data_IF_443352813711
#
_entry.id   IF_443352813711
#
_cell.length_a   1.000
_cell.length_b   1.000
_cell.length_c   1.000
_cell.angle_alpha   90.00
_cell.angle_beta   90.00
_cell.angle_gamma   90.00
#
_symmetry.space_group_name_H-M   'P 1'
#
loop_
_entity.id
_entity.type
_entity.pdbx_description
1 polymer ?
#
# COMPACT_ATOMS: atom_id res chain seq x y z
N UNK A 1 40.69 -25.72 -9.85
CA UNK A 1 40.15 -24.43 -9.53
C UNK A 1 40.27 -23.54 -10.52
N UNK A 2 39.82 -22.38 -10.37
CA UNK A 2 40.07 -20.88 -10.62
C UNK A 2 41.30 -20.42 -10.40
N UNK A 3 42.45 -20.27 -11.63
CA UNK A 3 43.82 -19.78 -11.16
C UNK A 3 43.71 -18.31 -10.19
N UNK A 4 42.90 -17.56 -8.86
CA UNK A 4 43.13 -17.12 -8.16
C UNK A 4 42.45 -17.26 -7.52
N UNK A 5 41.48 -18.28 -6.70
CA UNK A 5 40.47 -18.46 -5.77
C UNK A 5 40.06 -19.67 -5.35
N UNK A 6 40.87 -19.58 -3.89
CA UNK A 6 41.05 -21.00 -2.95
C UNK A 6 39.92 -20.61 -1.67
N UNK A 7 39.34 -21.43 -1.26
CA UNK A 7 38.74 -21.24 -0.38
C UNK A 7 38.26 -22.42 0.55
N UNK A 8 38.62 -22.54 2.02
CA UNK A 8 38.18 -24.09 2.90
C UNK A 8 36.65 -23.83 3.48
N UNK A 9 36.15 -24.99 3.66
CA UNK A 9 34.76 -25.50 4.38
C UNK A 9 34.85 -24.97 5.96
N UNK A 10 34.54 -24.57 6.32
CA UNK A 10 34.53 -25.17 8.05
C UNK A 10 33.02 -26.18 7.57
N UNK A 11 33.46 -27.10 9.02
CA UNK A 11 32.97 -28.12 9.56
C UNK A 11 31.14 -27.85 9.32
N UNK A 12 30.66 -26.32 9.93
CA UNK A 12 29.79 -26.29 9.63
C UNK A 12 28.67 -25.21 8.47
N UNK A 13 29.71 -24.90 7.58
CA UNK A 13 29.62 -24.15 6.46
C UNK A 13 29.30 -26.01 5.59
N UNK A 14 30.12 -26.75 5.51
CA UNK A 14 30.12 -28.44 4.69
C UNK A 14 28.31 -29.08 5.23
N UNK A 15 28.33 -28.88 6.39
CA UNK A 15 27.01 -29.47 7.27
C UNK A 15 25.55 -28.64 6.70
N UNK A 16 25.70 -27.25 6.60
CA UNK A 16 24.84 -26.40 6.03
C UNK A 16 24.61 -26.46 4.37
N UNK A 17 25.50 -26.28 3.72
CA UNK A 17 25.75 -26.96 2.56
C UNK A 17 25.06 -28.13 1.83
N UNK A 18 25.03 -29.08 2.19
CA UNK A 18 24.74 -30.59 2.54
C UNK A 18 23.36 -31.02 2.80
N UNK A 19 22.65 -30.24 3.71
CA UNK A 19 21.70 -29.94 4.13
C UNK A 19 20.74 -29.38 2.76
N UNK A 20 21.33 -28.18 2.03
CA UNK A 20 20.62 -27.43 1.22
C UNK A 20 20.47 -28.44 0.16
N UNK A 21 21.37 -29.39 -0.14
CA UNK A 21 21.44 -30.22 -1.09
C UNK A 21 20.23 -31.06 -0.96
N UNK A 22 20.37 -31.73 0.20
CA UNK A 22 19.74 -33.20 0.48
C UNK A 22 18.26 -32.57 0.69
N UNK A 23 17.65 -31.26 1.06
CA UNK A 23 16.36 -30.99 1.29
C UNK A 23 15.45 -30.76 -0.46
N UNK A 24 14.57 -31.70 -0.23
CA UNK A 24 13.46 -31.81 -1.62
C UNK A 24 13.03 -30.27 -1.97
N UNK A 25 13.11 -29.53 -0.85
CA UNK A 25 11.73 -28.19 -1.66
C UNK A 25 13.11 -26.76 -1.51
N UNK A 26 14.48 -27.31 -1.36
CA UNK A 26 15.67 -26.25 -1.67
C UNK A 26 15.10 -26.24 -3.36
N UNK A 27 14.88 -24.81 -3.73
CA UNK A 27 14.96 -24.23 -4.93
C UNK A 27 16.56 -24.71 -5.82
N UNK A 28 15.83 -25.65 -6.64
CA UNK A 28 16.96 -26.11 -7.86
C UNK A 28 18.14 -25.26 -8.14
N UNK A 29 18.13 -23.87 -8.35
CA UNK A 29 19.36 -22.55 -8.06
C UNK A 29 20.54 -22.57 -6.86
N UNK A 30 19.90 -22.95 -5.28
CA UNK A 30 20.64 -22.77 -4.51
C UNK A 30 21.42 -24.30 -4.31
N UNK A 31 20.75 -25.45 -4.75
CA UNK A 31 21.22 -27.22 -4.80
C UNK A 31 22.54 -26.71 -5.73
N UNK A 32 22.63 -26.58 -7.19
CA UNK A 32 23.66 -26.61 -7.90
C UNK A 32 24.97 -25.76 -7.36
N UNK A 33 24.38 -24.19 -7.06
CA UNK A 33 25.46 -23.30 -6.19
C UNK A 33 25.99 -24.15 -4.94
N UNK A 34 25.41 -24.53 -4.19
CA UNK A 34 26.19 -25.54 -3.25
C UNK A 34 26.67 -26.76 -3.96
N UNK A 35 26.02 -27.26 -4.80
CA UNK A 35 27.18 -28.52 -5.04
C UNK A 35 28.96 -27.84 -5.66
N UNK A 36 28.68 -26.74 -6.41
CA UNK A 36 29.61 -26.24 -7.10
C UNK A 36 30.70 -26.23 -5.52
N UNK A 37 30.22 -25.26 -4.64
CA UNK A 37 31.02 -25.44 -3.71
C UNK A 37 31.41 -26.59 -2.92
N UNK A 38 30.75 -27.42 -2.66
CA UNK A 38 30.74 -28.77 -1.97
C UNK A 38 32.62 -29.65 -2.66
N UNK A 39 31.86 -29.83 -4.05
CA UNK A 39 32.82 -30.17 -4.83
C UNK A 39 34.01 -29.22 -5.47
N UNK A 40 34.14 -28.07 -4.99
CA UNK A 40 35.38 -27.71 -5.08
C UNK A 40 36.34 -27.88 -3.34
N UNK A 41 35.76 -27.84 -2.51
CA UNK A 41 36.21 -27.58 -1.31
C UNK A 41 36.77 -29.49 -1.88
N UNK A 42 35.94 -30.25 -1.60
CA UNK A 42 36.73 -31.77 -2.27
C UNK A 42 37.97 -31.74 -3.31
N UNK A 43 38.01 -30.74 -3.58
CA UNK A 43 39.37 -30.63 -4.38
C UNK A 43 39.03 -31.11 -5.97
N UNK A 44 37.86 -31.19 -6.28
CA UNK A 44 37.51 -31.31 -7.95
C UNK A 44 38.08 -30.09 -8.72
N UNK A 45 38.79 -30.72 -10.09
CA UNK A 45 39.14 -29.37 -10.92
C UNK A 45 37.60 -28.83 -11.49
N UNK A 46 37.48 -27.80 -12.20
CA UNK A 46 36.61 -26.85 -12.79
C UNK A 46 35.50 -27.90 -13.65
N UNK A 47 36.31 -28.63 -14.40
CA UNK A 47 35.42 -29.28 -15.67
C UNK A 47 35.12 -30.60 -15.13
N UNK A 48 35.25 -31.37 -13.61
CA UNK A 48 34.75 -32.59 -13.16
C UNK A 48 33.46 -31.51 -12.52
N UNK A 49 33.64 -30.19 -11.89
CA UNK A 49 32.19 -29.69 -11.09
C UNK A 49 31.28 -29.50 -12.55
N UNK A 50 31.55 -28.85 -13.97
CA UNK A 50 30.68 -28.44 -14.58
C UNK A 50 30.07 -29.96 -15.20
N UNK A 51 30.63 -30.98 -14.87
CA UNK A 51 30.03 -32.35 -15.19
C UNK A 51 28.47 -32.61 -14.38
N UNK A 52 29.61 -32.36 -12.74
CA UNK A 52 28.61 -33.09 -12.24
C UNK A 52 27.32 -32.57 -11.46
N UNK A 53 27.30 -31.06 -11.73
CA UNK A 53 26.83 -29.29 -11.47
C UNK A 53 25.68 -29.45 -12.54
N UNK A 54 26.02 -30.03 -14.02
CA UNK A 54 25.55 -29.37 -15.26
C UNK A 54 25.10 -27.76 -15.35
N UNK A 55 26.51 -27.31 -15.12
CA UNK A 55 26.09 -25.75 -15.37
C UNK A 55 27.76 -25.38 -16.15
N UNK A 56 27.89 -24.42 -16.92
CA UNK A 56 29.13 -23.83 -17.86
C UNK A 56 30.40 -23.66 -16.44
N UNK A 57 31.33 -23.66 -17.45
CA UNK A 57 32.22 -22.80 -16.67
C UNK A 57 32.39 -21.28 -16.09
N UNK A 58 31.64 -20.30 -16.73
CA UNK A 58 31.62 -19.15 -16.10
C UNK A 58 30.88 -18.81 -15.09
N UNK A 59 29.51 -20.11 -14.76
CA UNK A 59 28.43 -20.00 -13.55
C UNK A 59 29.05 -20.64 -12.27
N UNK A 60 30.58 -21.74 -12.75
CA UNK A 60 31.38 -22.25 -11.54
C UNK A 60 32.21 -21.12 -10.98
N UNK A 61 32.83 -20.81 -11.76
CA UNK A 61 33.59 -19.51 -11.30
C UNK A 61 32.73 -18.48 -10.47
N UNK A 62 31.73 -17.70 -11.33
CA UNK A 62 30.94 -16.43 -10.65
C UNK A 62 30.88 -16.98 -9.20
N UNK A 63 30.41 -18.78 -8.79
CA UNK A 63 30.08 -19.21 -7.46
C UNK A 63 30.61 -19.08 -6.35
N UNK A 64 31.99 -19.64 -7.29
CA UNK A 64 32.78 -19.55 -6.58
C UNK A 64 33.79 -18.61 -5.56
N UNK A 65 33.49 -17.56 -6.55
CA UNK A 65 34.46 -15.85 -6.20
C UNK A 65 33.13 -15.85 -5.08
N UNK A 66 31.73 -15.85 -5.53
CA UNK A 66 30.86 -15.11 -4.48
C UNK A 66 30.96 -15.56 -3.22
N UNK A 67 30.87 -17.04 -3.09
CA UNK A 67 31.54 -17.86 -1.91
C UNK A 67 32.80 -17.32 -1.15
N UNK A 68 34.01 -17.13 -1.77
CA UNK A 68 34.76 -16.60 -1.11
C UNK A 68 34.81 -15.24 -0.74
N UNK A 69 33.88 -14.35 -1.09
CA UNK A 69 33.82 -13.22 -0.64
C UNK A 69 32.72 -12.99 -0.08
N UNK A 70 31.49 -13.41 -0.01
CA UNK A 70 30.24 -13.42 0.78
C UNK A 70 29.76 -14.28 1.55
N UNK A 71 30.52 -15.84 1.37
CA UNK A 71 30.18 -17.02 2.23
C UNK A 71 28.44 -17.43 1.54
N UNK A 72 28.21 -18.25 2.61
CA UNK A 72 27.18 -19.13 2.48
C UNK A 72 25.71 -18.36 2.20
N UNK A 73 25.58 -16.93 2.55
CA UNK A 73 24.48 -15.77 2.45
C UNK A 73 24.61 -15.55 1.10
N UNK A 74 25.83 -15.26 0.36
CA UNK A 74 25.75 -15.33 -0.62
C UNK A 74 25.59 -15.97 -1.95
N UNK A 75 25.47 -17.36 -1.38
CA UNK A 75 24.98 -18.10 -2.64
C UNK A 75 22.87 -18.24 -2.36
N UNK A 76 22.28 -17.80 -1.59
CA UNK A 76 21.37 -17.85 -1.14
C UNK A 76 20.84 -16.36 -1.76
N UNK A 77 21.52 -15.30 -1.35
CA UNK A 77 20.87 -14.12 -2.17
C UNK A 77 20.86 -14.19 -3.67
N UNK A 78 20.40 -13.77 -4.30
CA UNK A 78 20.19 -13.18 -5.80
C UNK A 78 20.41 -11.62 -5.70
N UNK A 79 21.38 -11.46 -7.10
CA UNK A 79 21.75 -9.88 -6.98
C UNK A 79 20.38 -9.16 -7.29
N UNK A 80 20.16 -7.89 -6.94
CA UNK A 80 19.04 -7.33 -7.23
C UNK A 80 19.33 -6.26 -8.83
N UNK A 81 18.73 -6.67 -9.75
CA UNK A 81 19.14 -6.36 -10.54
C UNK A 81 18.67 -4.96 -10.98
N UNK A 82 19.73 -3.99 -10.83
CA UNK A 82 19.10 -2.33 -11.27
C UNK A 82 18.09 -2.66 -12.27
N UNK A 83 17.00 -1.59 -12.06
CA UNK A 83 15.84 -1.26 -13.13
C UNK A 83 16.31 -1.13 -14.60
N UNK A 84 15.77 -1.61 -15.78
CA UNK A 84 16.12 -1.14 -16.84
C UNK A 84 16.05 0.35 -16.64
N UNK A 85 14.72 1.40 -16.76
CA UNK A 85 14.53 2.37 -16.57
C UNK A 85 15.11 2.85 -15.07
N UNK A 86 15.89 3.54 -15.41
CA UNK A 86 16.26 5.00 -14.06
C UNK A 86 14.50 5.14 -13.36
N UNK A 87 15.07 5.09 -11.57
CA UNK A 87 13.33 5.86 -11.15
C UNK A 87 13.50 7.51 -11.36
N UNK A 88 12.34 7.84 -11.30
CA UNK A 88 12.08 9.32 -11.21
C UNK A 88 12.75 10.11 -10.71
N UNK A 89 13.45 10.85 -10.67
CA UNK A 89 14.62 12.08 -9.69
C UNK A 89 13.48 12.29 -8.20
N UNK A 90 14.24 12.72 -7.57
CA UNK A 90 13.43 13.31 -6.54
C UNK A 90 12.76 14.45 -6.91
N UNK A 91 13.21 15.54 -7.65
CA UNK A 91 12.25 16.86 -7.91
C UNK A 91 11.23 16.47 -8.83
N UNK A 92 11.37 15.38 -9.67
CA UNK A 92 9.91 15.16 -10.25
C UNK A 92 9.06 14.77 -9.13
N UNK A 93 9.14 14.17 -8.34
CA UNK A 93 8.32 13.66 -7.09
C UNK A 93 7.91 15.13 -6.49
N UNK A 94 8.97 15.91 -5.89
CA UNK A 94 8.42 17.06 -5.07
C UNK A 94 7.61 17.81 -6.19
N UNK A 95 8.06 18.50 -6.97
CA UNK A 95 6.90 18.85 -8.07
C UNK A 95 5.52 18.57 -7.91
N UNK A 96 5.67 16.84 -8.03
CA UNK A 96 3.84 16.33 -8.03
C UNK A 96 3.14 16.41 -6.90
N UNK A 97 4.05 17.02 -5.30
CA UNK A 97 3.55 16.65 -4.51
C UNK A 97 3.32 17.84 -4.34
N UNK A 98 3.86 19.34 -4.91
CA UNK A 98 3.86 20.65 -4.48
C UNK A 98 2.64 21.04 -5.66
N UNK A 99 2.58 20.98 -6.52
CA UNK A 99 1.45 20.90 -7.52
C UNK A 99 -0.38 20.38 -7.09
N UNK A 100 0.07 19.10 -6.28
CA UNK A 100 -1.02 18.61 -5.92
C UNK A 100 -1.73 19.35 -4.19
N UNK A 101 -1.03 20.16 -3.68
CA UNK A 101 -1.09 21.21 -2.92
C UNK A 101 -2.04 22.16 -3.18
N UNK A 102 -1.60 22.67 -4.60
CA UNK A 102 -2.11 24.01 -5.60
C UNK A 102 -3.56 23.78 -5.61
N UNK A 103 -4.25 24.70 -6.59
CA UNK A 103 -5.78 24.10 -7.16
C UNK A 103 -5.16 23.67 -8.39
N UNK A 104 -5.99 22.78 -8.98
CA UNK A 104 -5.71 22.47 -10.54
C UNK A 104 -6.40 23.76 -11.10
N UNK A 105 -5.32 23.43 -12.38
CA UNK A 105 -6.17 24.57 -13.43
C UNK A 105 -7.23 24.29 -14.27
N UNK A 106 -8.28 25.06 -14.51
CA UNK A 106 -10.02 24.67 -15.04
C UNK A 106 -10.48 24.73 -13.89
N UNK A 107 -12.36 24.36 -14.41
CA UNK A 107 -13.07 24.58 -13.46
C UNK A 107 -13.21 22.97 -13.03
N UNK A 108 -11.85 22.41 -12.51
CA UNK A 108 -12.11 20.97 -12.12
C UNK A 108 -12.40 21.44 -9.60
N UNK A 109 -12.38 20.36 -9.62
CA UNK A 109 -12.63 20.69 -8.05
C UNK A 109 -11.32 20.48 -7.23
N UNK A 110 -10.66 19.12 -8.14
CA UNK A 110 -9.32 18.33 -7.77
C UNK A 110 -8.40 17.88 -8.41
N UNK A 111 -7.19 17.74 -8.92
CA UNK A 111 -6.71 16.86 -9.77
C UNK A 111 -6.80 15.57 -9.76
N UNK A 112 -7.19 15.14 -11.07
CA UNK A 112 -7.09 14.36 -11.66
C UNK A 112 -6.00 13.64 -12.14
N UNK A 113 -5.01 12.19 -12.12
CA UNK A 113 -4.28 11.79 -12.22
C UNK A 113 -3.69 12.29 -13.57
N UNK A 114 -4.59 11.96 -14.41
CA UNK A 114 -4.69 12.36 -16.04
C UNK A 114 -3.85 13.73 -15.92
N UNK A 115 -4.82 14.83 -15.40
CA UNK A 115 -4.27 16.51 -15.77
C UNK A 115 -3.03 16.41 -15.18
N UNK A 116 -2.67 16.14 -13.57
CA UNK A 116 -1.37 15.88 -12.83
C UNK A 116 -0.16 15.82 -13.88
N UNK A 117 -0.74 14.31 -14.79
CA UNK A 117 0.38 13.59 -15.35
C UNK A 117 0.63 14.35 -16.93
N UNK A 118 -0.35 14.68 -17.56
CA UNK A 118 -0.28 16.40 -18.52
C UNK A 118 0.67 17.55 -18.05
N UNK A 119 0.30 18.26 -16.95
CA UNK A 119 1.09 19.13 -16.32
C UNK A 119 2.76 19.00 -16.18
N UNK A 120 2.64 17.67 -15.62
CA UNK A 120 4.47 16.90 -14.82
C UNK A 120 5.06 16.25 -16.31
N UNK A 121 4.39 16.20 -17.38
CA UNK A 121 4.95 15.14 -18.65
C UNK A 121 5.47 14.12 -18.13
N UNK A 122 4.68 13.05 -17.07
CA UNK A 122 4.93 11.96 -16.28
C UNK A 122 4.04 11.01 -16.79
N UNK A 123 4.35 9.47 -16.60
CA UNK A 123 2.81 8.48 -16.65
C UNK A 123 2.13 8.83 -15.53
N UNK A 124 0.68 8.64 -15.75
CA UNK A 124 0.04 7.93 -14.72
C UNK A 124 0.30 7.79 -13.72
N UNK A 125 0.72 6.60 -14.36
CA UNK A 125 0.79 5.27 -13.13
C UNK A 125 1.90 5.76 -12.51
N UNK A 126 3.13 6.64 -12.60
CA UNK A 126 3.98 7.39 -12.16
C UNK A 126 3.58 8.47 -10.85
N UNK A 127 2.35 8.88 -11.22
CA UNK A 127 1.63 10.21 -10.58
C UNK A 127 0.55 9.47 -9.51
N UNK A 128 0.50 8.52 -9.91
CA UNK A 128 -0.67 7.51 -8.71
C UNK A 128 0.77 6.94 -7.43
N UNK A 129 1.69 6.45 -8.48
CA UNK A 129 2.89 5.78 -7.71
C UNK A 129 3.12 6.50 -6.54
N UNK A 130 3.18 8.27 -6.82
CA UNK A 130 3.86 9.35 -6.34
C UNK A 130 2.98 9.25 -5.48
N UNK A 131 1.56 9.93 -5.66
CA UNK A 131 0.37 9.72 -4.66
C UNK A 131 0.14 9.08 -3.20
N UNK A 132 0.40 7.48 -3.89
CA UNK A 132 0.36 6.81 -2.80
C UNK A 132 1.76 6.61 -1.88
N UNK A 133 3.03 6.78 -2.47
CA UNK A 133 4.14 6.67 -1.72
C UNK A 133 3.98 7.95 -0.72
N UNK A 134 3.13 9.15 -1.05
CA UNK A 134 3.15 10.02 -0.12
C UNK A 134 1.54 10.64 0.87
N UNK A 135 0.89 9.43 0.51
CA UNK A 135 -0.54 9.28 1.10
C UNK A 135 -1.24 10.68 0.45
N UNK A 136 -1.27 10.86 -0.73
CA UNK A 136 -2.12 12.29 -1.36
C UNK A 136 -3.37 11.23 -1.30
N UNK A 137 -4.60 12.06 -1.40
CA UNK A 137 -5.64 11.86 -2.08
C UNK A 137 -6.40 13.11 -2.48
N UNK A 138 -5.96 13.39 -3.34
CA UNK A 138 -6.59 14.77 -4.29
C UNK A 138 -7.91 14.67 -4.08
N UNK A 139 -8.65 13.91 -4.52
CA UNK A 139 -10.22 13.67 -4.21
C UNK A 139 -10.94 13.98 -3.40
N UNK A 140 -9.87 13.42 -2.15
CA UNK A 140 -10.98 13.55 -0.27
C UNK A 140 -10.70 14.70 -0.30
N UNK A 141 -11.48 15.88 -0.19
CA UNK A 141 -11.69 16.99 1.26
C UNK A 141 -12.87 15.96 2.09
N UNK A 142 -11.75 16.40 3.29
CA UNK A 142 -12.92 16.47 4.52
C UNK A 142 -13.45 18.22 4.81
N UNK A 143 -14.64 18.53 5.33
CA UNK A 143 -15.37 19.50 5.83
C UNK A 143 -14.32 19.18 7.26
N UNK A 144 -14.20 21.14 7.70
CA UNK A 144 -13.27 21.14 8.96
C UNK A 144 -14.63 22.43 9.59
N UNK A 145 -15.06 21.90 10.57
CA UNK A 145 -15.47 23.64 11.51
C UNK A 145 -14.84 24.05 12.69
N UNK A 146 -14.22 25.00 11.73
CA UNK A 146 -13.66 26.05 13.01
C UNK A 146 -14.10 27.04 13.32
N UNK A 147 -14.39 27.07 14.23
CA UNK A 147 -15.30 28.25 15.13
C UNK A 147 -14.39 29.44 15.70
N UNK A 148 -14.63 30.51 15.12
CA UNK A 148 -13.99 31.96 15.45
C UNK A 148 -14.08 32.85 16.66
N UNK A 149 -14.51 32.10 17.51
CA UNK A 149 -15.21 32.17 18.97
C UNK A 149 -14.43 32.67 19.91
N UNK A 150 -13.63 33.69 20.34
CA UNK A 150 -12.74 33.62 21.45
C UNK A 150 -12.90 32.43 22.85
N UNK A 151 -14.23 32.27 23.11
CA UNK A 151 -14.64 31.10 24.15
C UNK A 151 -15.11 30.13 23.47
N UNK A 152 -15.30 30.17 22.64
CA UNK A 152 -15.05 28.71 21.77
C UNK A 152 -14.43 27.16 22.82
N UNK A 153 -13.74 27.49 23.14
CA UNK A 153 -12.98 26.31 24.02
C UNK A 153 -13.84 26.09 25.42
N UNK A 154 -14.29 26.91 25.78
CA UNK A 154 -14.88 27.22 27.26
C UNK A 154 -16.64 26.55 27.03
N UNK A 155 -17.37 27.22 25.93
CA UNK A 155 -18.51 26.96 25.71
C UNK A 155 -18.41 25.51 24.96
N UNK A 156 -17.69 25.04 24.23
CA UNK A 156 -17.27 23.64 23.82
C UNK A 156 -16.78 22.53 25.20
N UNK A 157 -16.05 22.75 26.11
CA UNK A 157 -16.35 22.23 27.30
C UNK A 157 -17.63 22.31 28.74
N UNK A 158 -18.25 23.44 28.12
CA UNK A 158 -19.33 23.75 29.52
C UNK A 158 -20.42 22.55 28.49
N UNK A 159 -20.85 22.47 26.90
CA UNK A 159 -21.56 21.72 26.22
C UNK A 159 -21.30 20.33 26.35
N UNK A 160 -19.87 19.74 26.31
CA UNK A 160 -19.39 18.58 25.74
C UNK A 160 -19.87 18.02 27.05
N UNK A 161 -19.50 18.67 28.67
CA UNK A 161 -19.73 18.34 29.88
C UNK A 161 -21.00 18.03 30.15
N UNK A 162 -21.92 18.10 29.82
CA UNK A 162 -23.02 18.06 29.64
C UNK A 162 -23.54 16.67 29.01
N UNK A 163 -22.59 15.88 28.06
CA UNK A 163 -22.73 14.77 27.66
C UNK A 163 -22.06 13.63 28.25
N UNK A 164 -20.82 14.05 29.33
CA UNK A 164 -20.14 13.14 30.02
C UNK A 164 -20.05 13.52 31.21
N UNK A 165 -20.85 14.12 32.00
CA UNK A 165 -21.21 14.18 33.16
C UNK A 165 -21.91 15.29 33.42
N UNK A 166 -23.83 14.83 33.12
CA UNK A 166 -24.74 15.65 33.16
C UNK A 166 -25.19 16.04 34.90
N UNK A 167 -25.51 17.30 35.26
CA UNK A 167 -26.11 17.80 36.80
C UNK A 167 -26.86 16.72 36.73
N UNK A 168 -26.28 16.15 37.98
CA UNK A 168 -28.07 15.71 39.50
C UNK A 168 -28.90 15.80 39.29
N UNK A 169 -29.94 14.85 39.02
CA UNK A 169 -31.21 15.47 38.61
C UNK A 169 -32.13 16.23 37.42
N UNK A 170 -30.68 16.47 36.56
CA UNK A 170 -30.83 17.37 35.01
C UNK A 170 -31.30 16.18 33.94
N UNK A 171 -32.18 16.24 33.28
CA UNK A 171 -32.61 15.66 32.27
C UNK A 171 -31.88 16.74 30.82
N UNK A 172 -31.12 16.09 30.06
CA UNK A 172 -30.32 16.43 29.37
C UNK A 172 -30.53 16.02 28.00
N UNK A 173 -31.19 16.95 26.90
CA UNK A 173 -31.62 16.09 25.53
C UNK A 173 -30.88 17.10 24.29
N UNK A 174 -30.20 15.66 23.71
CA UNK A 174 -29.80 16.19 22.16
C UNK A 174 -30.52 16.85 21.13
N UNK A 175 -31.08 17.77 20.70
CA UNK A 175 -32.17 17.50 19.49
C UNK A 175 -31.53 18.40 18.67
N UNK A 176 -31.28 17.61 17.07
CA UNK A 176 -31.38 17.92 16.12
C UNK A 176 -32.45 17.83 15.03
N UNK A 177 -32.41 18.57 14.12
CA UNK A 177 -33.42 18.83 12.67
C UNK A 177 -31.89 18.12 12.07
N UNK A 178 -32.69 17.54 10.99
CA UNK A 178 -32.40 16.79 9.55
C UNK A 178 -34.13 17.51 8.70
N UNK A 179 -33.25 18.89 8.10
CA UNK A 179 -33.98 19.71 7.14
C UNK A 179 -34.17 18.75 5.93
N UNK A 180 -35.24 19.36 5.19
CA UNK A 180 -34.69 19.11 3.59
C UNK A 180 -34.92 17.87 3.33
N UNK A 181 -35.44 16.85 4.10
CA UNK A 181 -35.54 15.49 3.36
C UNK A 181 -36.52 15.28 2.19
N UNK A 182 -35.91 14.84 1.19
CA UNK A 182 -36.97 14.73 -0.14
C UNK A 182 -37.57 13.47 0.10
N UNK A 183 -38.85 13.15 0.09
CA UNK A 183 -39.78 12.15 0.46
C UNK A 183 -39.40 11.61 -1.02
N UNK A 184 -38.70 10.96 -1.39
CA UNK A 184 -38.73 10.66 -3.07
C UNK A 184 -39.07 8.73 -3.23
N UNK A 185 -40.11 8.39 -4.16
CA UNK A 185 -40.05 6.82 -4.23
C UNK A 185 -39.99 6.73 -5.45
N UNK A 186 -39.04 5.81 -5.36
CA UNK A 186 -38.54 5.51 -7.25
C UNK A 186 -39.82 4.85 -7.98
N UNK A 187 -39.91 5.16 -9.59
CA UNK A 187 -41.12 4.89 -10.28
C UNK A 187 -41.14 3.21 -10.21
N UNK A 188 -40.13 2.43 -10.52
CA UNK A 188 -40.39 0.76 -10.44
C UNK A 188 -39.44 0.47 -9.52
N UNK A 189 -39.19 -1.31 -9.42
CA UNK A 189 -38.56 -1.69 -9.08
C UNK A 189 -36.93 -1.88 -9.44
N UNK A 190 -35.62 -1.99 -8.47
CA UNK A 190 -35.01 -2.28 -9.44
C UNK A 190 -34.40 -3.48 -9.84
N UNK A 191 -34.21 -3.44 -10.62
CA UNK A 191 -33.48 -4.93 -10.74
C UNK A 191 -32.55 -5.60 -10.60
N UNK A 192 -32.28 -7.10 -9.71
CA UNK A 192 -31.29 -7.30 -9.00
C UNK A 192 -29.60 -7.58 -9.29
N UNK A 193 -28.45 -7.06 -9.03
CA UNK A 193 -26.92 -7.25 -9.53
C UNK A 193 -27.23 -8.92 -10.18
N UNK A 194 -26.28 -8.99 -10.97
CA UNK A 194 -25.97 -10.10 -11.88
C UNK A 194 -24.65 -9.80 -12.35
N UNK A 195 -23.45 -10.87 -12.26
CA UNK A 195 -22.47 -11.09 -12.57
C UNK A 195 -22.40 -10.17 -14.17
N UNK A 196 -21.72 -9.36 -14.25
CA UNK A 196 -21.21 -8.40 -15.30
C UNK A 196 -21.92 -7.45 -15.33
N UNK A 197 -23.83 -7.21 -14.63
CA UNK A 197 -24.58 -6.42 -14.73
C UNK A 197 -24.49 -6.08 -13.15
N UNK A 198 -24.51 -4.41 -12.90
CA UNK A 198 -24.59 -3.62 -11.84
C UNK A 198 -26.23 -3.69 -11.72
N UNK A 199 -26.60 -3.07 -10.60
CA UNK A 199 -27.80 -2.99 -9.86
C UNK A 199 -28.51 -1.98 -10.74
N UNK A 200 -29.36 -1.91 -11.71
CA UNK A 200 -30.23 -1.10 -12.43
C UNK A 200 -31.56 -0.44 -11.32
N UNK A 201 -31.24 0.77 -11.50
CA UNK A 201 -32.74 1.70 -10.98
C UNK A 201 -33.25 2.62 -11.72
N UNK A 202 -34.19 2.84 -11.55
CA UNK A 202 -34.67 3.92 -12.61
C UNK A 202 -34.51 5.44 -12.45
N UNK A 203 -33.79 6.17 -13.09
CA UNK A 203 -33.57 7.62 -12.96
C UNK A 203 -35.02 8.22 -12.43
N UNK A 204 -36.04 7.93 -12.84
CA UNK A 204 -36.98 8.71 -12.57
C UNK A 204 -37.47 8.64 -11.38
N UNK A 205 -38.30 9.49 -10.41
CA UNK A 205 -38.40 9.43 -9.25
C UNK A 205 -40.14 10.22 -9.03
N UNK A 206 -40.93 10.04 -8.14
CA UNK A 206 -41.86 10.72 -7.85
C UNK A 206 -41.35 11.29 -6.65
N UNK A 207 -41.56 13.13 -6.66
CA UNK A 207 -41.38 13.66 -5.54
C UNK A 207 -42.95 13.64 -4.65
N UNK A 208 -42.66 13.39 -3.92
CA UNK A 208 -43.83 13.95 -2.65
C UNK A 208 -43.53 15.20 -1.46
N UNK A 209 -42.48 15.77 -2.08
CA UNK A 209 -42.60 17.29 -1.44
C UNK A 209 -41.45 17.18 -0.63
N UNK A 210 -40.81 17.62 0.45
CA UNK A 210 -40.15 17.79 1.62
C UNK A 210 -40.52 17.95 2.85
N UNK A 211 -39.78 16.99 3.60
CA UNK A 211 -40.36 17.05 4.79
C UNK A 211 -38.40 17.34 5.64
N UNK A 212 -39.28 17.90 7.22
CA UNK A 212 -38.05 18.24 7.98
C UNK A 212 -38.56 16.51 9.32
N UNK A 213 -37.13 15.97 9.45
CA UNK A 213 -37.06 15.11 10.88
C UNK A 213 -36.54 16.07 12.18
N UNK A 214 -37.54 16.05 13.43
CA UNK A 214 -37.19 16.42 14.08
C UNK A 214 -36.46 15.46 15.23
N UNK A 215 -35.36 15.17 16.01
CA UNK A 215 -35.13 14.11 16.77
C UNK A 215 -34.82 14.69 18.11
N UNK A 216 -35.22 14.18 19.24
CA UNK A 216 -34.78 14.50 20.40
C UNK A 216 -34.34 13.01 21.23
N UNK A 217 -32.79 13.09 21.90
CA UNK A 217 -32.16 12.01 22.33
C UNK A 217 -32.10 12.66 23.89
N UNK A 218 -32.65 11.48 24.81
CA UNK A 218 -32.27 11.67 26.36
C UNK A 218 -30.84 11.21 26.36
N UNK A 219 -29.96 12.05 26.63
CA UNK A 219 -28.41 11.78 26.64
C UNK A 219 -27.87 10.66 27.93
N UNK A 220 -28.68 10.50 28.83
CA UNK A 220 -28.36 9.61 29.88
C UNK A 220 -29.03 8.13 29.25
N UNK A 221 -30.15 8.08 28.92
CA UNK A 221 -31.22 6.52 29.01
C UNK A 221 -30.81 6.48 27.56
N UNK A 222 -30.09 7.03 26.64
CA UNK A 222 -29.95 6.77 24.93
C UNK A 222 -31.05 6.76 24.27
N UNK A 223 -32.17 7.06 24.82
CA UNK A 223 -33.81 6.77 24.36
C UNK A 223 -33.82 8.04 23.57
N UNK A 224 -34.36 7.33 22.13
CA UNK A 224 -34.58 8.68 21.05
C UNK A 224 -36.27 8.86 21.49
N UNK A 225 -36.94 10.20 21.45
CA UNK A 225 -38.07 10.12 20.90
C UNK A 225 -38.58 11.24 19.60
#
# INVERSE_FOLDING_TARGET
MHSGISFSLSASDRLRLDALVADRNTPQKHVWRARIVLLSADGLGTHAIMREAAVSKTAVWRWQERFAREGLAGLLRDKTRPARIPPLGPEVAARVVALTQADPPGETTHWTAAAMAQATSISVSSVQRIWRGHGLQPHQARQFKLSNDPAFAAKLRDVVGLYVDPPAHAVVLSVDEKSQIQALARTQDPLPMKPGQPTTRTHDYKRHGTTTLFAAQDVLRRVIA
#
